data_IF_085630474014
#
_entry.id   IF_085630474014
#
_cell.length_a   1.000
_cell.length_b   1.000
_cell.length_c   1.000
_cell.angle_alpha   90.00
_cell.angle_beta   90.00
_cell.angle_gamma   90.00
#
_symmetry.space_group_name_H-M   'P 1'
#
loop_
_entity.id
_entity.type
_entity.pdbx_description
1 polymer ?
#
# COMPACT_ATOMS: atom_id res chain seq x y z
N UNK A 1 -8.77 -32.60 -30.48
CA UNK A 1 -8.40 -32.83 -31.67
C UNK A 1 -7.20 -33.47 -31.72
N UNK A 2 -7.06 -34.60 -32.07
CA UNK A 2 -5.93 -35.31 -32.07
C UNK A 2 -4.65 -35.04 -32.77
N UNK A 3 -3.53 -34.95 -32.80
CA UNK A 3 -2.58 -34.46 -33.21
C UNK A 3 -2.20 -34.60 -35.04
N UNK A 4 -2.75 -35.64 -35.09
CA UNK A 4 -3.24 -35.77 -36.70
C UNK A 4 -3.92 -34.99 -37.03
N UNK A 5 -4.91 -34.49 -36.23
CA UNK A 5 -6.01 -33.71 -37.16
C UNK A 5 -5.89 -32.19 -37.15
N UNK A 6 -4.66 -31.53 -36.26
CA UNK A 6 -4.20 -30.60 -36.22
C UNK A 6 -3.19 -30.90 -37.08
N UNK A 7 -2.39 -32.10 -37.11
CA UNK A 7 -1.25 -31.69 -38.52
C UNK A 7 -1.83 -31.09 -40.16
N UNK A 8 -3.23 -32.23 -40.31
CA UNK A 8 -4.10 -31.77 -41.02
C UNK A 8 -4.50 -30.67 -41.52
N UNK A 9 -4.88 -29.99 -40.42
CA UNK A 9 -5.18 -28.07 -40.32
C UNK A 9 -4.57 -27.37 -41.02
N UNK A 10 -3.21 -27.69 -41.16
CA UNK A 10 -2.22 -26.38 -41.13
C UNK A 10 -2.18 -26.26 -42.53
N UNK A 11 -1.78 -25.01 -42.89
CA UNK A 11 -1.30 -24.68 -44.20
C UNK A 11 0.00 -24.86 -44.78
N UNK A 12 -0.45 -25.65 -46.37
CA UNK A 12 0.95 -26.13 -46.78
C UNK A 12 1.54 -25.43 -47.96
N UNK A 13 2.82 -25.58 -48.00
CA UNK A 13 3.86 -24.68 -48.94
C UNK A 13 3.23 -25.01 -50.20
N UNK A 14 3.57 -24.55 -51.50
CA UNK A 14 3.47 -25.65 -52.80
C UNK A 14 4.14 -26.64 -53.02
N UNK A 15 4.82 -27.26 -52.28
CA UNK A 15 5.76 -28.71 -52.42
C UNK A 15 5.12 -29.68 -51.12
N UNK A 16 3.98 -29.54 -50.61
CA UNK A 16 3.13 -30.26 -50.22
C UNK A 16 3.63 -29.83 -48.29
N UNK A 17 4.61 -29.72 -48.03
CA UNK A 17 5.44 -29.39 -46.86
C UNK A 17 4.79 -28.41 -46.27
N UNK A 18 4.47 -29.02 -45.10
CA UNK A 18 4.12 -28.29 -44.06
C UNK A 18 4.81 -26.34 -43.73
N UNK A 19 3.80 -25.15 -43.76
CA UNK A 19 4.39 -24.22 -43.96
C UNK A 19 5.24 -23.91 -42.34
N UNK A 20 5.76 -23.56 -42.67
CA UNK A 20 6.92 -22.66 -41.38
C UNK A 20 6.29 -21.41 -40.90
N UNK A 21 4.86 -21.29 -40.63
CA UNK A 21 3.92 -19.83 -40.22
C UNK A 21 3.92 -19.62 -38.94
N UNK A 22 3.87 -18.12 -38.77
CA UNK A 22 3.32 -18.23 -37.55
C UNK A 22 1.92 -18.30 -37.14
N UNK A 23 0.77 -18.22 -37.97
CA UNK A 23 -0.54 -19.13 -37.83
C UNK A 23 -0.39 -20.10 -37.80
N UNK A 24 0.64 -21.64 -38.33
CA UNK A 24 0.65 -22.62 -38.29
C UNK A 24 0.67 -22.74 -37.11
N UNK A 25 1.99 -22.29 -36.53
CA UNK A 25 1.96 -22.12 -34.90
C UNK A 25 1.15 -22.39 -33.89
N UNK A 26 0.13 -20.57 -34.27
CA UNK A 26 -1.27 -20.64 -33.27
C UNK A 26 -1.89 -21.70 -33.95
N UNK A 27 -1.91 -22.06 -34.72
CA UNK A 27 -3.27 -23.53 -34.97
C UNK A 27 -2.69 -24.59 -33.79
N UNK A 28 -1.43 -25.12 -34.29
CA UNK A 28 -1.31 -25.92 -32.56
C UNK A 28 -0.69 -25.70 -31.84
N UNK A 29 -0.82 -24.68 -31.42
CA UNK A 29 -0.60 -24.26 -29.79
C UNK A 29 -2.50 -24.02 -29.67
N UNK A 30 -3.08 -23.13 -30.25
CA UNK A 30 -4.88 -23.46 -29.75
C UNK A 30 -5.67 -24.37 -29.80
N UNK A 31 -5.15 -25.64 -30.61
CA UNK A 31 -6.09 -27.16 -30.70
C UNK A 31 -4.98 -28.38 -30.44
N UNK A 32 -3.85 -28.60 -30.47
CA UNK A 32 -3.14 -29.60 -30.10
C UNK A 32 -3.19 -29.45 -28.32
N UNK A 33 -3.89 -31.41 -28.57
CA UNK A 33 -4.07 -32.10 -26.81
C UNK A 33 -3.48 -31.68 -26.13
N UNK A 34 -2.18 -30.92 -26.13
CA UNK A 34 -1.08 -31.17 -24.89
C UNK A 34 -1.35 -29.88 -24.59
N UNK A 35 -1.30 -28.79 -25.85
CA UNK A 35 -0.85 -27.28 -26.07
C UNK A 35 -2.02 -25.93 -25.66
N UNK A 36 -3.24 -26.90 -25.50
CA UNK A 36 -4.26 -26.37 -25.93
C UNK A 36 -4.70 -25.57 -24.73
N UNK A 37 -4.29 -23.88 -24.03
CA UNK A 37 -4.43 -23.84 -22.76
C UNK A 37 -3.01 -23.75 -21.86
N UNK A 38 -2.54 -24.78 -22.55
CA UNK A 38 -1.14 -24.57 -21.10
C UNK A 38 -0.68 -23.15 -20.91
N UNK A 39 -0.32 -22.51 -22.40
CA UNK A 39 0.25 -21.24 -22.44
C UNK A 39 -0.70 -19.84 -21.83
N UNK A 40 0.05 -19.38 -20.76
CA UNK A 40 -1.09 -18.34 -20.38
C UNK A 40 -0.20 -16.80 -20.07
N UNK A 41 -0.66 -16.06 -20.49
CA UNK A 41 -0.16 -14.47 -19.69
C UNK A 41 -0.62 -13.99 -17.69
N UNK A 42 0.56 -14.56 -17.29
CA UNK A 42 0.31 -13.95 -16.45
C UNK A 42 0.27 -12.57 -15.95
N UNK A 43 -1.00 -12.16 -15.17
CA UNK A 43 -0.57 -10.44 -15.71
C UNK A 43 -0.18 -9.95 -13.97
N UNK A 44 0.07 -10.47 -13.30
CA UNK A 44 0.71 -10.57 -11.67
C UNK A 44 2.43 -10.29 -11.91
N UNK A 45 2.94 -11.27 -12.73
CA UNK A 45 3.92 -11.61 -12.74
C UNK A 45 4.39 -10.48 -13.79
N UNK A 46 3.68 -10.37 -14.90
CA UNK A 46 4.14 -9.81 -16.13
C UNK A 46 4.93 -10.86 -17.03
N UNK A 47 4.89 -12.41 -16.73
CA UNK A 47 5.60 -13.10 -17.33
C UNK A 47 4.33 -14.48 -17.68
N UNK A 48 4.91 -14.78 -19.44
CA UNK A 48 4.69 -16.42 -19.59
C UNK A 48 4.17 -17.33 -18.89
N UNK A 49 3.56 -18.12 -18.45
CA UNK A 49 3.51 -19.42 -17.58
C UNK A 49 2.79 -20.41 -18.37
N UNK A 50 3.65 -21.76 -18.25
CA UNK A 50 2.64 -23.25 -18.36
C UNK A 50 2.20 -23.58 -17.10
N UNK A 51 0.85 -23.63 -17.26
CA UNK A 51 -0.10 -23.61 -16.11
C UNK A 51 -0.83 -25.01 -16.28
N UNK A 52 -0.47 -25.91 -17.15
CA UNK A 52 -0.90 -27.22 -17.36
C UNK A 52 0.71 -28.38 -17.10
N UNK A 53 0.24 -29.75 -16.46
CA UNK A 53 1.47 -30.53 -16.35
C UNK A 53 1.81 -30.70 -17.96
N UNK A 54 3.25 -30.65 -18.58
CA UNK A 54 3.52 -31.43 -20.07
C UNK A 54 4.45 -32.67 -19.42
N UNK A 55 4.79 -33.16 -20.43
CA UNK A 55 6.40 -34.28 -20.57
C UNK A 55 7.49 -34.77 -19.96
N UNK A 56 7.45 -32.82 -19.46
CA UNK A 56 8.63 -32.77 -18.30
C UNK A 56 8.56 -31.93 -17.02
N UNK A 57 9.12 -32.35 -16.46
CA UNK A 57 9.19 -31.73 -15.04
C UNK A 57 9.73 -30.53 -14.76
N UNK A 58 8.89 -29.44 -14.37
CA UNK A 58 9.37 -27.89 -14.02
C UNK A 58 9.10 -27.41 -12.44
N UNK A 59 10.30 -26.47 -11.96
CA UNK A 59 9.84 -26.32 -10.77
C UNK A 59 8.75 -25.39 -10.73
N UNK A 60 8.88 -24.48 -11.61
CA UNK A 60 8.14 -22.97 -11.78
C UNK A 60 7.20 -22.92 -12.42
N UNK A 61 5.76 -22.54 -12.52
CA UNK A 61 5.19 -22.22 -13.54
C UNK A 61 5.53 -21.35 -14.76
N UNK A 62 6.33 -20.13 -14.62
CA UNK A 62 7.27 -19.35 -15.82
C UNK A 62 7.80 -20.05 -16.31
N UNK A 63 7.81 -20.07 -18.05
CA UNK A 63 8.16 -20.17 -18.99
C UNK A 63 9.88 -19.92 -19.35
N UNK A 64 10.85 -20.90 -19.26
CA UNK A 64 12.38 -20.49 -19.05
C UNK A 64 12.73 -21.10 -20.57
N UNK A 65 13.94 -20.63 -20.43
CA UNK A 65 14.90 -21.08 -21.68
C UNK A 65 14.67 -22.76 -22.19
N UNK A 66 14.67 -23.71 -21.19
CA UNK A 66 14.68 -25.00 -21.27
C UNK A 66 13.30 -25.42 -21.61
N UNK A 67 12.16 -25.41 -21.03
CA UNK A 67 10.45 -25.08 -21.39
C UNK A 67 10.80 -24.73 -22.51
N UNK A 68 11.08 -23.25 -22.95
CA UNK A 68 11.01 -23.53 -24.65
C UNK A 68 11.86 -24.36 -25.25
N UNK A 69 13.08 -24.83 -25.60
CA UNK A 69 13.35 -26.16 -25.90
C UNK A 69 12.23 -27.11 -26.12
N UNK A 70 12.06 -27.30 -24.77
CA UNK A 70 11.02 -28.80 -24.50
C UNK A 70 9.90 -28.39 -26.02
N UNK A 71 9.37 -27.33 -25.98
CA UNK A 71 8.48 -26.73 -27.03
C UNK A 71 8.73 -26.60 -28.12
N UNK A 72 10.03 -26.57 -28.99
CA UNK A 72 10.86 -26.81 -30.12
C UNK A 72 10.33 -27.71 -30.26
N UNK A 73 11.04 -29.16 -29.61
CA UNK A 73 11.57 -30.45 -30.14
C UNK A 73 10.11 -30.79 -30.46
N UNK A 74 8.93 -30.56 -29.36
CA UNK A 74 8.02 -31.46 -30.02
C UNK A 74 7.27 -30.70 -31.40
N UNK A 75 7.61 -29.41 -31.33
CA UNK A 75 6.59 -28.41 -32.59
C UNK A 75 7.30 -29.49 -33.60
N UNK A 76 8.85 -29.22 -33.77
CA UNK A 76 9.85 -29.98 -34.81
C UNK A 76 9.32 -31.45 -35.05
N UNK A 77 9.02 -32.64 -34.46
CA UNK A 77 8.63 -34.01 -34.05
C UNK A 77 7.44 -34.07 -34.63
N UNK A 78 6.38 -33.44 -34.33
CA UNK A 78 5.23 -33.26 -34.53
C UNK A 78 4.43 -32.75 -35.63
N UNK A 79 5.33 -31.68 -35.82
CA UNK A 79 4.81 -30.61 -37.15
C UNK A 79 5.53 -30.30 -37.95
N UNK A 80 6.57 -30.07 -37.83
CA UNK A 80 7.91 -29.94 -38.76
C UNK A 80 7.97 -28.35 -38.86
N UNK A 81 7.44 -27.80 -37.34
CA UNK A 81 7.68 -26.51 -37.47
C UNK A 81 9.11 -26.41 -36.52
N UNK A 82 9.89 -25.45 -37.20
CA UNK A 82 11.46 -25.49 -36.89
C UNK A 82 12.26 -23.41 -36.43
N UNK A 83 11.26 -22.71 -36.73
CA UNK A 83 11.60 -21.46 -37.00
C UNK A 83 11.11 -20.82 -35.60
N UNK A 84 12.18 -20.84 -34.58
CA UNK A 84 12.41 -20.48 -33.09
C UNK A 84 11.54 -18.72 -33.15
N UNK A 85 11.97 -17.95 -34.01
CA UNK A 85 11.04 -16.17 -34.28
C UNK A 85 9.83 -16.87 -34.05
N UNK A 86 9.53 -17.70 -35.20
CA UNK A 86 7.89 -17.25 -35.21
C UNK A 86 6.88 -18.07 -34.10
N UNK A 87 7.79 -19.34 -33.45
CA UNK A 87 7.71 -20.24 -32.45
C UNK A 87 7.46 -19.00 -31.23
N UNK A 88 8.14 -18.24 -30.81
CA UNK A 88 8.28 -16.76 -30.04
C UNK A 88 7.39 -15.86 -30.10
N UNK A 89 6.96 -15.57 -31.67
CA UNK A 89 5.97 -14.75 -31.53
C UNK A 89 4.44 -15.61 -31.69
N UNK A 90 4.24 -16.72 -31.72
CA UNK A 90 3.15 -17.45 -31.70
C UNK A 90 3.11 -17.69 -29.98
N UNK A 91 3.78 -17.99 -29.47
CA UNK A 91 3.75 -18.10 -28.05
C UNK A 91 3.33 -16.75 -27.19
N UNK A 92 3.87 -15.47 -27.87
CA UNK A 92 3.48 -14.15 -27.37
C UNK A 92 1.99 -13.76 -27.69
N UNK A 93 1.61 -14.43 -29.00
CA UNK A 93 0.03 -14.54 -29.11
C UNK A 93 -1.03 -14.75 -28.28
N UNK A 94 -0.43 -16.26 -28.55
CA UNK A 94 -1.37 -17.15 -27.70
C UNK A 94 -1.26 -16.43 -26.15
N UNK A 95 -0.23 -16.73 -25.45
CA UNK A 95 -0.31 -15.89 -24.02
C UNK A 95 -1.13 -14.94 -24.04
N UNK A 96 -0.80 -14.06 -24.30
CA UNK A 96 -1.83 -12.75 -24.71
C UNK A 96 -3.41 -12.92 -24.67
N UNK A 97 -3.83 -13.79 -25.50
CA UNK A 97 -5.29 -14.18 -25.59
C UNK A 97 -5.65 -15.14 -24.55
N UNK A 98 -4.60 -15.81 -23.92
CA UNK A 98 -5.18 -16.62 -22.54
C UNK A 98 -4.79 -15.94 -21.30
N UNK A 99 -4.74 -15.00 -21.00
CA UNK A 99 -4.07 -13.90 -19.89
C UNK A 99 -4.87 -14.50 -18.64
N UNK A 100 -4.27 -14.45 -17.78
CA UNK A 100 -4.81 -14.85 -16.27
C UNK A 100 -4.21 -13.78 -15.01
N UNK A 101 -5.09 -13.82 -14.15
CA UNK A 101 -4.78 -13.11 -12.59
C UNK A 101 -5.26 -14.07 -11.72
N UNK A 102 -3.59 -14.45 -10.99
CA UNK A 102 -3.92 -16.07 -10.11
C UNK A 102 -4.33 -15.29 -8.78
N UNK A 103 -4.02 -14.35 -8.37
CA UNK A 103 -5.08 -13.51 -7.23
C UNK A 103 -6.31 -13.24 -7.43
N UNK A 104 -6.53 -12.97 -8.70
CA UNK A 104 -8.71 -12.84 -8.44
C UNK A 104 -8.97 -14.00 -8.92
N UNK A 105 -8.64 -15.18 -9.32
CA UNK A 105 -8.81 -16.33 -9.63
C UNK A 105 -9.19 -16.78 -8.40
N UNK A 106 -8.37 -16.72 -6.73
CA UNK A 106 -8.09 -17.37 -6.24
C UNK A 106 -9.19 -16.42 -5.36
N UNK A 107 -9.59 -15.26 -5.18
CA UNK A 107 -9.92 -14.15 -4.16
C UNK A 107 -11.58 -14.39 -4.85
N UNK A 108 -11.97 -14.87 -6.44
CA UNK A 108 -13.36 -14.81 -7.29
C UNK A 108 -13.79 -16.31 -6.54
N UNK A 109 -12.84 -17.54 -5.95
CA UNK A 109 -13.20 -18.43 -5.78
C UNK A 109 -13.70 -18.90 -4.35
N UNK A 110 -13.80 -18.24 -3.33
CA UNK A 110 -13.78 -17.76 -2.27
C UNK A 110 -15.11 -17.34 -1.73
N UNK A 111 -15.91 -18.28 -0.84
CA UNK A 111 -17.16 -17.90 -0.14
C UNK A 111 -17.46 -17.89 1.06
N UNK A 112 -17.71 -16.46 1.53
CA UNK A 112 -18.16 -16.69 3.19
C UNK A 112 -19.35 -17.32 3.67
N UNK A 113 -18.49 -17.68 4.65
CA UNK A 113 -19.36 -18.28 5.63
C UNK A 113 -20.56 -17.60 6.73
N UNK A 114 -20.32 -16.19 6.35
CA UNK A 114 -21.20 -15.51 7.43
C UNK A 114 -20.39 -15.13 8.63
N UNK A 115 -19.53 -15.78 8.70
CA UNK A 115 -18.43 -15.68 10.36
C UNK A 115 -17.70 -14.75 10.29
N UNK A 116 -17.76 -13.79 10.99
CA UNK A 116 -16.56 -12.45 11.17
C UNK A 116 -15.38 -12.94 11.89
N UNK A 117 -14.33 -12.89 11.02
CA UNK A 117 -12.90 -13.28 11.24
C UNK A 117 -12.30 -12.08 11.02
N UNK A 118 -11.40 -11.16 10.53
CA UNK A 118 -11.13 -9.78 9.99
C UNK A 118 -10.85 -9.44 11.29
N UNK A 119 -12.17 -9.23 12.26
CA UNK A 119 -12.03 -8.02 13.47
C UNK A 119 -11.31 -9.01 14.70
N UNK A 120 -10.99 -10.51 14.55
CA UNK A 120 -10.69 -11.27 15.84
C UNK A 120 -9.26 -11.38 15.09
N UNK A 121 -9.00 -11.33 14.28
CA UNK A 121 -7.20 -11.65 13.43
C UNK A 121 -6.05 -11.49 14.24
N UNK A 122 -5.69 -10.24 14.36
CA UNK A 122 -4.82 -9.37 15.13
C UNK A 122 -4.80 -10.19 16.48
N UNK A 123 -6.17 -10.11 17.48
CA UNK A 123 -6.25 -10.30 18.54
C UNK A 123 -5.62 -12.09 18.44
N UNK A 124 -6.54 -12.78 17.55
CA UNK A 124 -6.29 -14.09 18.11
C UNK A 124 -4.51 -14.30 17.52
N UNK A 125 -3.97 -14.47 16.72
CA UNK A 125 -2.73 -14.59 16.27
C UNK A 125 -1.42 -13.48 16.63
N UNK A 126 -1.48 -12.37 17.24
CA UNK A 126 -0.51 -11.63 17.53
C UNK A 126 -0.59 -10.91 18.78
N UNK A 127 -2.02 -10.69 19.66
CA UNK A 127 -2.25 -10.53 20.70
C UNK A 127 -2.67 -9.01 21.07
N UNK A 128 -3.49 -8.80 19.85
CA UNK A 128 -3.55 -7.47 19.69
C UNK A 128 -4.64 -6.88 20.48
N UNK A 129 -5.12 -5.32 20.79
CA UNK A 129 -6.38 -5.16 21.30
C UNK A 129 -7.62 -5.01 20.88
N UNK A 130 -8.47 -6.02 20.87
CA UNK A 130 -9.81 -6.27 20.72
C UNK A 130 -10.64 -4.67 20.56
N UNK A 131 -10.19 -3.76 19.56
CA UNK A 131 -10.97 -2.55 19.34
C UNK A 131 -11.30 -2.12 18.04
N UNK A 132 -12.13 -1.33 17.60
CA UNK A 132 -12.40 -0.98 16.65
C UNK A 132 -11.61 -0.26 15.76
N UNK A 133 -10.56 0.34 16.19
CA UNK A 133 -9.20 0.55 15.58
C UNK A 133 -8.52 -0.66 15.19
N UNK A 134 -8.36 -0.84 15.28
CA UNK A 134 -7.65 -2.65 15.04
C UNK A 134 -8.49 -3.17 13.85
N UNK A 135 -9.27 -3.50 14.24
CA UNK A 135 -10.12 -4.18 13.05
C UNK A 135 -10.39 -3.17 11.55
N UNK A 136 -10.81 -2.06 11.95
CA UNK A 136 -11.35 -0.93 10.52
C UNK A 136 -9.65 -1.01 9.91
N UNK A 137 -8.14 -0.91 10.74
CA UNK A 137 -7.09 -1.00 9.69
C UNK A 137 -6.76 -2.22 9.22
N UNK A 138 -7.11 -3.36 9.93
CA UNK A 138 -6.94 -4.84 9.18
C UNK A 138 -7.81 -4.72 7.67
N UNK A 139 -9.11 -4.38 8.24
CA UNK A 139 -10.27 -4.58 6.78
C UNK A 139 -9.54 -3.26 5.85
N UNK A 140 -9.37 -1.84 5.90
CA UNK A 140 -8.99 -1.36 5.50
C UNK A 140 -7.90 -1.96 4.90
N UNK A 141 -6.06 -2.61 4.93
CA UNK A 141 -5.54 -3.18 4.51
C UNK A 141 -5.93 -4.02 3.40
N UNK A 142 -6.96 -5.35 4.28
CA UNK A 142 -7.07 -6.22 3.01
C UNK A 142 -8.15 -5.71 1.99
N UNK A 143 -9.49 -4.50 2.19
CA UNK A 143 -9.95 -3.94 1.23
C UNK A 143 -9.38 -2.93 0.08
N UNK A 144 -7.89 -2.52 1.16
CA UNK A 144 -7.08 -2.13 -0.32
C UNK A 144 -6.21 -3.40 -1.08
N UNK A 145 -5.91 -3.78 -0.67
CA UNK A 145 -5.37 -5.35 -1.05
C UNK A 145 -6.11 -5.87 -2.68
N UNK A 146 -7.20 -5.98 -1.74
CA UNK A 146 -8.48 -6.34 -2.94
C UNK A 146 -8.68 -5.34 -4.16
N UNK A 147 -8.68 -4.39 -3.69
CA UNK A 147 -8.92 -2.77 -4.72
C UNK A 147 -7.72 -2.94 -5.78
N UNK A 148 -6.55 -3.02 -5.12
CA UNK A 148 -5.03 -3.01 -6.46
C UNK A 148 -5.35 -4.34 -7.10
N UNK A 149 -5.40 -5.07 -7.02
CA UNK A 149 -5.64 -6.42 -7.87
C UNK A 149 -6.89 -6.02 -8.88
N UNK A 150 -8.10 -5.84 -8.64
CA UNK A 150 -9.16 -5.51 -9.44
C UNK A 150 -9.24 -4.39 -9.96
N UNK A 151 -8.35 -3.97 -9.44
CA UNK A 151 -8.25 -2.28 -10.13
C UNK A 151 -6.64 -1.39 -10.16
N UNK A 152 -5.84 -2.51 -10.67
CA UNK A 152 -4.27 -2.00 -10.96
C UNK A 152 -4.27 -0.24 -10.75
N UNK A 153 -3.47 0.31 -9.95
CA UNK A 153 -2.88 1.60 -10.04
C UNK A 153 -3.85 2.57 -9.17
N UNK A 154 -4.71 1.84 -8.51
CA UNK A 154 -6.22 2.89 -8.11
C UNK A 154 -5.20 3.54 -6.33
N UNK A 155 -5.70 4.48 -5.98
CA UNK A 155 -5.05 5.07 -4.99
C UNK A 155 -5.33 4.58 -3.74
N UNK A 156 -3.74 3.87 -3.19
CA UNK A 156 -4.17 3.49 -1.77
C UNK A 156 -2.98 3.43 -1.00
N UNK A 157 -3.00 4.56 0.18
CA UNK A 157 -1.45 5.22 0.26
C UNK A 157 -0.97 4.69 1.59
N UNK A 158 -1.88 3.55 2.53
CA UNK A 158 -1.99 3.70 3.99
C UNK A 158 -1.14 2.13 3.64
N UNK A 159 0.11 1.67 5.08
CA UNK A 159 0.48 0.99 5.76
C UNK A 159 -0.34 0.32 7.06
N UNK A 160 -0.32 -0.61 7.39
CA UNK A 160 -0.21 -1.48 8.36
C UNK A 160 0.77 -2.25 8.74
N UNK A 161 1.21 -1.37 9.84
CA UNK A 161 2.36 -1.30 10.66
C UNK A 161 1.87 -1.99 12.09
N UNK A 162 2.83 -3.43 12.25
CA UNK A 162 2.96 -4.20 13.17
C UNK A 162 3.73 -4.00 14.56
N UNK A 163 3.50 -3.44 15.36
CA UNK A 163 4.48 -2.83 16.39
C UNK A 163 4.84 -4.07 17.50
N UNK A 164 5.76 -4.51 18.02
CA UNK A 164 6.22 -5.29 18.90
C UNK A 164 7.30 -6.26 19.09
N UNK A 165 7.44 -7.08 20.43
CA UNK A 165 8.95 -8.14 20.37
C UNK A 165 8.98 -8.64 19.29
N UNK A 166 10.35 -8.98 19.50
CA UNK A 166 10.77 -10.04 18.26
C UNK A 166 10.39 -11.26 18.56
N UNK A 167 10.27 -12.49 17.14
CA UNK A 167 9.21 -13.67 17.60
C UNK A 167 7.34 -13.58 17.85
N UNK A 168 7.34 -12.24 17.71
CA UNK A 168 5.78 -12.37 18.13
C UNK A 168 5.12 -12.43 16.97
N UNK A 169 5.41 -12.75 15.55
CA UNK A 169 4.99 -13.72 14.50
C UNK A 169 4.13 -12.66 13.72
N UNK A 170 5.07 -11.17 13.53
CA UNK A 170 4.21 -10.30 12.64
C UNK A 170 4.72 -10.45 11.26
N UNK A 171 5.32 -10.98 10.43
CA UNK A 171 6.09 -10.89 9.37
C UNK A 171 5.60 -12.44 8.70
N UNK A 172 5.41 -13.61 9.99
CA UNK A 172 4.90 -14.77 9.48
C UNK A 172 3.12 -14.63 9.24
N UNK A 173 2.21 -13.52 9.93
CA UNK A 173 0.95 -12.95 9.58
C UNK A 173 0.92 -12.60 8.22
N UNK A 174 1.64 -11.55 8.21
CA UNK A 174 1.69 -11.24 6.25
C UNK A 174 2.07 -12.29 5.64
N UNK A 175 2.93 -13.23 5.95
CA UNK A 175 3.39 -14.13 4.55
C UNK A 175 2.05 -15.46 4.60
N UNK A 176 1.14 -15.64 5.49
CA UNK A 176 0.24 -15.98 5.37
C UNK A 176 -0.98 -15.30 4.76
N UNK A 177 -1.05 -13.85 5.22
CA UNK A 177 -1.83 -13.58 4.63
C UNK A 177 -1.86 -13.07 3.13
N UNK A 178 -0.44 -13.08 2.58
CA UNK A 178 -0.94 -13.26 1.20
C UNK A 178 -0.83 -14.32 0.60
N UNK A 179 -1.36 -15.55 1.36
CA UNK A 179 -1.67 -16.77 0.80
C UNK A 179 -0.82 -17.53 0.34
N UNK A 180 0.19 -17.41 -0.55
CA UNK A 180 0.99 -18.05 -1.13
C UNK A 180 2.56 -17.44 -0.78
N UNK A 181 3.52 -18.25 -0.59
CA UNK A 181 4.88 -17.75 -0.18
C UNK A 181 5.51 -17.04 -1.55
N UNK A 182 5.05 -17.52 -2.93
CA UNK A 182 5.13 -16.72 -4.25
C UNK A 182 4.41 -15.42 -4.28
N UNK A 183 3.69 -14.87 -3.38
CA UNK A 183 2.98 -13.52 -3.10
C UNK A 183 3.36 -12.37 -2.20
N UNK A 184 4.23 -12.61 -1.87
CA UNK A 184 5.15 -12.37 -0.37
C UNK A 184 6.49 -12.06 -0.69
N UNK A 185 6.68 -10.57 -0.16
CA UNK A 185 8.20 -10.13 -0.11
C UNK A 185 8.60 -9.56 0.68
N UNK A 186 10.04 -9.99 1.50
CA UNK A 186 10.54 -9.40 2.56
C UNK A 186 11.60 -8.47 2.33
N UNK A 187 12.03 -8.96 1.13
CA UNK A 187 13.30 -8.37 0.20
C UNK A 187 13.06 -6.97 0.12
N UNK A 188 12.03 -6.04 0.39
CA UNK A 188 11.87 -4.69 0.50
C UNK A 188 12.80 -3.94 1.39
N UNK A 189 14.33 -3.94 1.21
CA UNK A 189 15.31 -3.24 2.30
C UNK A 189 15.29 -1.90 2.13
N UNK A 190 15.35 -1.81 0.62
CA UNK A 190 15.47 0.28 0.24
C UNK A 190 14.81 0.80 -0.85
N UNK A 191 14.13 1.44 -1.00
CA UNK A 191 12.99 1.74 -2.09
C UNK A 191 13.90 2.89 -2.99
N UNK A 192 14.99 3.11 -2.74
CA UNK A 192 16.68 3.84 -3.78
C UNK A 192 17.35 2.95 -4.03
N UNK A 193 16.54 1.74 -3.94
CA UNK A 193 17.53 0.56 -5.01
C UNK A 193 17.03 0.63 -6.77
N UNK A 194 17.79 0.46 -7.71
CA UNK A 194 17.30 0.92 -8.77
C UNK A 194 16.67 -0.50 -9.30
N UNK A 195 16.46 -1.47 -8.43
CA UNK A 195 15.87 -3.26 -8.29
C UNK A 195 14.57 -2.98 -7.91
N UNK A 196 14.12 -2.01 -7.47
CA UNK A 196 12.97 -1.83 -6.40
C UNK A 196 11.72 -2.47 -7.00
N UNK A 197 11.44 -1.82 -8.13
CA UNK A 197 10.57 -2.53 -8.57
C UNK A 197 9.99 -3.75 -9.50
N UNK A 198 11.12 -4.51 -9.76
CA UNK A 198 11.59 -5.95 -10.32
C UNK A 198 11.71 -6.42 -9.08
N UNK A 199 12.15 -6.06 -7.83
CA UNK A 199 11.80 -6.96 -6.31
C UNK A 199 10.03 -6.91 -5.88
N UNK A 200 9.38 -6.11 -6.31
CA UNK A 200 7.61 -5.91 -6.38
C UNK A 200 7.11 -6.82 -7.35
N UNK A 201 7.43 -7.19 -8.43
CA UNK A 201 6.61 -7.79 -9.65
C UNK A 201 6.30 -9.11 -9.34
N UNK A 202 5.04 -9.59 -9.05
CA UNK A 202 4.76 -10.75 -8.86
C UNK A 202 3.90 -11.04 -7.67
N UNK A 203 4.63 -9.71 -6.72
CA UNK A 203 4.19 -10.08 -5.10
C UNK A 203 2.72 -8.93 -4.78
N UNK A 204 2.10 -9.80 -3.82
CA UNK A 204 0.97 -9.10 -3.18
C UNK A 204 0.97 -8.16 -2.35
N UNK A 205 1.76 -9.07 -1.20
CA UNK A 205 1.55 -8.53 0.28
C UNK A 205 3.37 -8.08 -0.10
N UNK A 206 4.00 -6.58 0.66
CA UNK A 206 5.45 -6.50 0.48
C UNK A 206 5.36 -6.03 2.08
N UNK A 207 6.33 -6.68 3.08
CA UNK A 207 6.57 -6.16 4.03
C UNK A 207 7.91 -5.35 4.09
N UNK A 208 7.86 -4.37 4.25
CA UNK A 208 9.23 -3.24 4.98
C UNK A 208 9.38 -2.91 6.42
N UNK A 209 10.35 -4.56 6.82
CA UNK A 209 11.01 -4.63 7.77
C UNK A 209 11.57 -3.86 8.34
N UNK A 210 11.67 -3.20 9.65
CA UNK A 210 12.34 -1.63 10.42
C UNK A 210 12.83 -1.17 9.32
N UNK A 211 12.62 -0.99 7.86
CA UNK A 211 12.39 0.29 7.29
C UNK A 211 12.11 1.87 8.02
N UNK A 212 11.08 1.79 8.86
CA UNK A 212 10.68 2.98 8.81
C UNK A 212 11.51 3.46 9.97
N UNK A 213 11.71 2.48 11.12
CA UNK A 213 12.34 2.83 12.57
C UNK A 213 13.73 3.35 11.96
N UNK A 214 14.11 2.95 11.32
CA UNK A 214 16.02 3.27 10.85
C UNK A 214 15.44 4.04 9.68
N UNK A 215 14.65 4.96 9.09
CA UNK A 215 14.57 6.37 8.26
C UNK A 215 14.46 7.51 9.07
N UNK A 216 15.70 8.63 8.52
CA UNK A 216 15.46 9.77 8.74
C UNK A 216 14.38 10.60 8.23
N UNK A 217 13.77 11.97 8.88
CA UNK A 217 13.03 12.53 8.18
C UNK A 217 12.70 12.91 6.82
N UNK A 218 14.26 12.88 5.71
CA UNK A 218 14.02 12.92 4.49
C UNK A 218 13.87 11.41 3.99
N UNK A 219 14.02 10.13 4.25
CA UNK A 219 14.04 8.96 4.12
C UNK A 219 12.37 8.49 3.76
N UNK A 220 11.48 9.14 5.19
CA UNK A 220 9.98 8.75 5.74
C UNK A 220 9.70 9.82 4.17
N UNK A 221 9.72 10.87 3.90
CA UNK A 221 9.24 11.42 2.67
C UNK A 221 9.53 10.96 1.57
N UNK A 222 10.13 10.10 1.37
CA UNK A 222 10.60 8.89 -0.07
C UNK A 222 10.01 7.96 0.25
N UNK A 223 9.79 7.39 1.73
CA UNK A 223 8.92 6.23 2.02
C UNK A 223 7.26 6.55 1.66
N UNK A 224 6.52 7.63 2.21
CA UNK A 224 5.15 8.43 2.35
C UNK A 224 5.12 8.88 0.48
N UNK A 225 6.22 9.04 -0.13
CA UNK A 225 5.70 9.05 -1.61
C UNK A 225 6.06 7.81 -2.59
N UNK A 226 6.68 6.78 -2.10
CA UNK A 226 6.49 5.77 -2.70
C UNK A 226 5.44 4.71 -2.21
N UNK A 227 4.87 5.17 -1.26
CA UNK A 227 3.58 4.01 -0.39
C UNK A 227 2.53 4.38 -1.67
N UNK A 228 2.58 6.18 -1.67
CA UNK A 228 1.62 6.89 -2.34
C UNK A 228 1.46 6.61 -3.92
N UNK A 229 2.39 5.94 -4.69
CA UNK A 229 2.51 5.82 -6.19
C UNK A 229 1.24 4.85 -6.93
N UNK A 230 1.20 5.22 -7.80
CA UNK A 230 -0.34 4.30 -8.73
C UNK A 230 0.51 3.64 -9.86
N UNK A 231 1.41 3.91 -10.37
CA UNK A 231 2.25 3.20 -11.48
C UNK A 231 3.72 3.47 -10.88
N UNK A 232 4.20 2.86 -11.82
CA UNK A 232 6.37 2.73 -11.93
C UNK A 232 6.38 2.08 -13.17
N UNK A 233 7.35 3.38 -14.10
CA UNK A 233 7.33 3.71 -15.37
C UNK A 233 9.15 3.36 -15.58
N UNK A 234 9.35 2.11 -15.52
CA UNK A 234 10.77 1.40 -15.68
C UNK A 234 10.74 0.45 -17.33
N UNK A 235 12.02 0.49 -17.40
CA UNK A 235 12.60 -0.70 -18.82
C UNK A 235 12.47 -1.47 -18.04
N UNK A 236 11.85 -2.86 -18.59
CA UNK A 236 12.77 -4.21 -18.67
C UNK A 236 13.79 -4.43 -19.16
N UNK A 237 14.73 -5.21 -18.53
CA UNK A 237 15.80 -5.36 -19.79
C UNK A 237 15.57 -6.61 -20.49
N UNK A 238 15.61 -6.29 -22.02
CA UNK A 238 15.05 -6.94 -23.25
C UNK A 238 13.73 -6.25 -23.86
N UNK A 239 13.25 -5.62 -23.43
CA UNK A 239 11.94 -5.32 -23.82
C UNK A 239 12.58 -4.15 -24.93
N UNK A 240 11.49 -3.66 -26.02
CA UNK A 240 12.59 -2.67 -26.58
C UNK A 240 11.70 -1.12 -26.39
N UNK A 241 10.49 -1.73 -25.34
CA UNK A 241 10.24 0.05 -24.77
C UNK A 241 9.55 0.04 -23.70
N UNK A 242 9.72 1.11 -22.92
CA UNK A 242 9.24 1.32 -21.78
C UNK A 242 7.61 1.13 -21.48
N UNK A 243 7.19 0.79 -20.33
CA UNK A 243 5.93 0.63 -20.08
C UNK A 243 5.47 1.39 -18.77
N UNK A 244 4.26 1.63 -19.14
CA UNK A 244 3.78 1.90 -17.29
C UNK A 244 3.02 0.86 -16.85
N UNK A 245 3.55 0.61 -15.56
CA UNK A 245 3.09 -1.14 -14.92
C UNK A 245 2.16 -0.12 -14.05
N UNK A 246 1.10 -0.50 -13.95
CA UNK A 246 0.19 -0.21 -12.40
C UNK A 246 0.17 -1.20 -11.40
N UNK A 247 0.72 -0.55 -9.93
CA UNK A 247 0.72 -0.83 -8.96
C UNK A 247 -0.34 -2.21 -8.58
N UNK A 248 0.06 -3.29 -7.81
CA UNK A 248 -0.66 -4.31 -7.72
C UNK A 248 -1.07 -4.67 -6.34
N UNK A 249 0.20 -4.20 -5.53
CA UNK A 249 0.73 -4.72 -4.50
C UNK A 249 0.06 -3.78 -3.59
N UNK A 250 0.36 -4.32 -1.97
CA UNK A 250 0.23 -3.18 -0.75
C UNK A 250 1.22 -3.49 0.22
N UNK A 251 1.76 -2.23 1.20
CA UNK A 251 2.96 -2.37 2.03
C UNK A 251 1.88 -2.90 2.95
N UNK A 252 2.77 -3.75 3.96
CA UNK A 252 2.88 -3.80 5.43
C UNK A 252 4.16 -3.53 5.90
N UNK A 253 3.83 -3.21 7.08
CA UNK A 253 5.35 -2.46 8.27
C UNK A 253 5.45 -3.59 9.48
N UNK A 254 6.90 -3.55 9.81
CA UNK A 254 6.89 -4.70 10.92
C UNK A 254 8.27 -3.60 11.44
N UNK A 255 8.19 -3.72 13.05
CA UNK A 255 9.02 -3.25 14.20
C UNK A 255 9.13 -3.81 14.77
N UNK A 256 10.35 -3.86 16.03
CA UNK A 256 10.80 -4.37 17.06
C UNK A 256 10.51 -3.14 18.08
N UNK A 257 10.67 -1.67 17.91
CA UNK A 257 10.69 -0.35 18.34
C UNK A 257 9.53 0.18 18.50
N UNK A 258 8.98 0.71 19.77
CA UNK A 258 8.43 1.86 19.82
C UNK A 258 8.03 2.90 19.11
N UNK A 259 9.37 3.63 18.88
CA UNK A 259 9.82 4.66 18.45
C UNK A 259 10.03 4.49 17.02
N UNK A 260 8.85 3.85 16.17
CA UNK A 260 9.48 3.65 14.53
C UNK A 260 8.75 4.39 13.76
N UNK A 261 8.00 5.69 14.26
CA UNK A 261 7.67 6.86 13.59
C UNK A 261 8.70 7.82 14.01
N UNK A 262 8.93 8.42 12.70
CA UNK A 262 9.92 9.68 12.63
C UNK A 262 8.57 10.54 13.71
N UNK A 263 9.60 11.78 13.61
CA UNK A 263 8.97 13.19 14.57
C UNK A 263 8.39 13.59 13.09
N UNK A 264 7.38 13.72 12.66
CA UNK A 264 6.50 14.38 11.61
C UNK A 264 5.17 15.22 11.87
N UNK A 265 5.37 16.72 12.16
CA UNK A 265 4.28 16.69 13.27
C UNK A 265 3.15 17.53 12.21
N UNK A 266 3.56 17.46 10.74
CA UNK A 266 2.69 17.55 9.75
C UNK A 266 1.77 16.15 9.65
N UNK A 267 1.94 15.09 10.33
CA UNK A 267 1.01 13.92 10.28
C UNK A 267 1.35 12.78 9.87
N UNK A 268 1.65 11.61 10.68
CA UNK A 268 2.18 10.34 9.81
C UNK A 268 0.50 9.09 8.87
N UNK A 269 -0.32 9.90 8.84
CA UNK A 269 -1.42 9.26 8.08
C UNK A 269 -1.36 8.07 7.45
N UNK A 270 -0.43 7.50 6.68
CA UNK A 270 -0.42 6.82 5.91
C UNK A 270 0.22 5.31 6.56
N UNK A 271 0.66 5.67 7.66
CA UNK A 271 1.08 4.33 8.76
C UNK A 271 -0.23 3.76 10.04
N UNK A 272 -0.46 2.92 9.71
CA UNK A 272 -1.63 2.33 11.02
C UNK A 272 -1.42 1.37 11.97
N UNK A 273 -0.61 2.11 13.13
CA UNK A 273 0.33 1.46 13.90
C UNK A 273 -0.73 0.37 15.26
N UNK A 274 0.08 -0.96 15.02
CA UNK A 274 -1.37 -1.78 15.63
C UNK A 274 -0.03 -2.47 16.65
N UNK A 275 -0.05 -2.20 18.05
CA UNK A 275 0.42 -3.08 18.96
C UNK A 275 0.49 -4.56 18.86
N UNK A 276 1.32 -5.09 19.19
CA UNK A 276 0.81 -6.67 19.21
C UNK A 276 1.98 -7.23 20.27
N UNK A 277 1.12 -7.83 20.81
CA UNK A 277 1.25 -8.84 22.22
C UNK A 277 1.47 -10.34 22.22
N UNK A 278 2.57 -11.13 21.64
CA UNK A 278 3.47 -12.66 21.81
C UNK A 278 2.32 -13.26 22.97
N UNK A 279 2.55 -13.01 23.83
CA UNK A 279 1.93 -13.00 25.47
C UNK A 279 0.30 -13.07 25.41
N UNK A 280 0.01 -12.18 24.64
CA UNK A 280 -1.51 -12.28 24.80
C UNK A 280 -2.07 -13.03 23.26
N UNK A 281 -1.56 -13.50 22.50
CA UNK A 281 -2.10 -14.11 21.50
C UNK A 281 -3.07 -15.23 21.82
N UNK A 282 -3.88 -16.04 21.29
CA UNK A 282 -4.49 -16.88 21.95
C UNK A 282 -4.17 -18.15 21.12
N UNK A 283 -3.66 -17.91 19.86
CA UNK A 283 -3.02 -18.82 19.26
C UNK A 283 -2.03 -18.42 18.44
N UNK A 284 -1.01 -19.46 18.56
CA UNK A 284 0.40 -19.32 17.85
C UNK A 284 -0.32 -19.57 16.35
N UNK A 285 0.57 -18.70 15.74
CA UNK A 285 0.08 -19.18 13.97
C UNK A 285 0.63 -19.91 13.18
N UNK A 286 1.53 -20.49 13.71
CA UNK A 286 2.55 -21.46 13.28
C UNK A 286 2.01 -23.06 13.90
N UNK A 287 1.36 -22.90 15.37
CA UNK A 287 0.95 -23.82 15.85
C UNK A 287 0.19 -25.03 15.07
N UNK A 288 -0.58 -24.56 14.55
CA UNK A 288 -1.28 -25.48 13.01
C UNK A 288 -1.33 -24.66 11.67
N UNK A 289 -0.64 -24.45 10.68
CA UNK A 289 -0.29 -23.75 9.86
C UNK A 289 -1.47 -24.11 8.96
N UNK A 290 -1.78 -24.94 8.75
CA UNK A 290 -2.98 -25.23 7.65
C UNK A 290 -4.72 -24.81 8.03
N UNK A 291 -4.88 -25.47 9.41
CA UNK A 291 -5.44 -24.38 10.12
C UNK A 291 -5.65 -22.57 9.93
N UNK A 292 -4.52 -22.25 10.39
CA UNK A 292 -4.21 -20.71 10.02
C UNK A 292 -4.73 -20.25 8.35
N UNK A 293 -3.86 -21.00 7.68
CA UNK A 293 -4.41 -20.66 6.11
C UNK A 293 -5.68 -20.93 5.73
N UNK A 294 -6.33 -21.75 7.02
CA UNK A 294 -8.47 -22.06 6.32
C UNK A 294 -8.81 -20.75 7.19
N UNK A 295 -8.01 -20.21 8.19
CA UNK A 295 -8.81 -19.34 8.80
C UNK A 295 -8.58 -17.87 7.53
N UNK A 296 -7.61 -17.36 7.08
CA UNK A 296 -7.05 -16.20 6.38
C UNK A 296 -7.98 -16.40 4.63
N UNK A 297 -8.36 -17.45 4.56
CA UNK A 297 -8.73 -17.73 3.27
C UNK A 297 -10.62 -17.55 3.92
N UNK A 298 -10.74 -17.81 5.01
CA UNK A 298 -12.35 -17.47 4.99
C UNK A 298 -12.39 -15.84 5.29
N UNK A 299 -11.05 -15.17 5.87
CA UNK A 299 -10.67 -13.81 6.16
C UNK A 299 -10.90 -12.60 4.79
N UNK A 300 -10.15 -13.65 3.55
CA UNK A 300 -10.66 -13.32 2.66
C UNK A 300 -11.71 -13.04 1.95
N UNK A 301 -12.42 -14.43 2.33
CA UNK A 301 -13.62 -14.70 1.86
C UNK A 301 -14.88 -12.86 2.14
N UNK A 302 -14.59 -13.19 3.48
CA UNK A 302 -15.32 -11.68 4.15
C UNK A 302 -14.71 -10.76 3.73
N UNK A 303 -13.77 -10.22 3.33
CA UNK A 303 -13.16 -8.95 2.95
C UNK A 303 -13.74 -8.59 1.31
N UNK A 304 -14.13 -10.45 0.50
CA UNK A 304 -14.97 -10.19 -0.59
C UNK A 304 -15.91 -9.76 -0.43
N UNK A 305 -17.03 -10.52 0.40
CA UNK A 305 -18.00 -10.14 0.80
C UNK A 305 -18.14 -8.77 0.71
N UNK A 306 -17.92 -7.75 1.96
CA UNK A 306 -17.44 -6.52 2.62
C UNK A 306 -17.32 -5.93 0.19
N UNK A 307 -16.31 -6.04 -0.41
CA UNK A 307 -16.23 -5.64 -1.24
C UNK A 307 -16.93 -5.53 -2.51
N UNK A 308 -17.98 -6.58 -2.48
CA UNK A 308 -18.56 -6.20 -3.39
C UNK A 308 -20.23 -6.28 -2.66
N UNK A 309 -20.65 -5.60 -1.56
CA UNK A 309 -21.79 -5.82 -1.76
C UNK A 309 -22.00 -4.25 -0.91
N UNK A 310 -20.56 -3.55 -0.43
CA UNK A 310 -20.72 -2.49 -0.25
C UNK A 310 -19.85 -1.10 -0.20
N UNK A 311 -20.00 0.03 -0.22
CA UNK A 311 -19.41 0.86 -1.38
C UNK A 311 -17.63 1.17 -0.62
N UNK A 312 -16.63 0.79 -1.52
CA UNK A 312 -15.42 0.62 -0.63
C UNK A 312 -14.64 2.00 -0.42
N UNK A 313 -14.51 2.39 0.75
CA UNK A 313 -13.95 3.60 1.06
C UNK A 313 -12.43 3.10 1.50
N UNK A 314 -11.34 3.44 1.27
CA UNK A 314 -10.27 3.58 1.38
C UNK A 314 -9.27 4.15 1.96
N UNK A 315 -10.12 4.73 3.25
CA UNK A 315 -9.55 5.78 4.19
C UNK A 315 -10.19 5.34 5.30
N UNK A 316 -9.96 5.60 6.47
CA UNK A 316 -10.09 5.64 7.94
C UNK A 316 -11.12 6.73 8.05
N UNK A 317 -12.44 6.42 8.92
CA UNK A 317 -13.42 7.96 9.33
C UNK A 317 -12.60 8.96 10.02
N UNK A 318 -13.03 9.87 9.89
CA UNK A 318 -12.77 10.96 10.61
C UNK A 318 -12.51 11.02 12.43
N UNK A 319 -13.31 9.92 12.60
CA UNK A 319 -13.36 10.07 13.98
C UNK A 319 -12.24 8.93 14.21
N UNK A 320 -11.72 8.04 13.42
CA UNK A 320 -10.99 6.84 13.28
C UNK A 320 -9.87 7.29 13.29
N UNK A 321 -9.48 8.58 12.10
CA UNK A 321 -8.01 9.32 12.03
C UNK A 321 -7.89 10.56 13.22
N UNK A 322 -8.72 10.81 13.91
CA UNK A 322 -8.66 11.28 15.57
C UNK A 322 -7.42 10.57 16.17
N UNK A 323 -8.32 9.17 16.51
CA UNK A 323 -7.47 8.49 17.46
C UNK A 323 -6.27 7.77 16.65
N UNK A 324 -6.25 7.93 15.74
CA UNK A 324 -5.08 7.43 15.03
C UNK A 324 -4.13 8.57 15.41
N UNK A 325 -4.17 9.46 15.34
CA UNK A 325 -3.43 11.09 15.68
C UNK A 325 -2.85 10.74 16.76
N UNK A 326 -4.20 10.57 17.97
CA UNK A 326 -3.12 9.83 19.47
C UNK A 326 -2.29 8.88 19.39
N UNK A 327 -2.81 7.77 19.06
CA UNK A 327 -2.12 6.49 19.21
C UNK A 327 -0.65 6.58 18.39
N UNK A 328 -0.60 7.56 16.98
CA UNK A 328 0.73 7.60 16.74
C UNK A 328 1.65 8.46 17.41
N UNK A 329 1.76 9.18 18.36
CA UNK A 329 2.04 10.31 19.28
C UNK A 329 2.94 9.01 20.14
N UNK A 330 2.33 7.44 20.31
CA UNK A 330 3.37 7.03 21.24
C UNK A 330 4.17 6.09 20.44
N UNK A 331 4.09 6.15 19.11
CA UNK A 331 5.33 5.31 18.20
C UNK A 331 5.87 6.69 17.71
N UNK A 332 5.77 7.26 18.30
CA UNK A 332 7.45 8.75 17.91
C UNK A 332 7.94 9.10 18.79
N UNK A 333 9.31 9.78 18.81
CA UNK A 333 10.05 9.82 20.07
C UNK A 333 9.76 11.25 20.49
N UNK A 334 10.23 11.34 21.74
CA UNK A 334 9.67 12.75 22.30
C UNK A 334 10.61 13.77 21.70
N UNK A 335 9.56 14.66 21.43
CA UNK A 335 9.66 16.07 21.00
C UNK A 335 9.99 17.15 21.81
N UNK A 336 12.02 16.61 22.25
CA UNK A 336 12.40 17.49 23.45
C UNK A 336 12.26 18.84 23.13
N UNK A 337 12.24 19.36 21.63
CA UNK A 337 12.20 20.74 21.41
C UNK A 337 11.02 21.44 21.73
N UNK A 338 9.83 20.85 21.39
CA UNK A 338 8.48 21.05 21.90
C UNK A 338 8.81 20.99 23.08
N UNK A 339 8.63 20.31 23.63
CA UNK A 339 8.86 20.26 25.55
C UNK A 339 9.59 20.97 26.05
N UNK A 340 10.63 21.59 25.39
CA UNK A 340 11.50 22.63 26.06
C UNK A 340 10.88 24.18 25.82
N UNK A 341 10.16 24.02 24.51
CA UNK A 341 9.33 25.68 24.19
C UNK A 341 7.70 25.45 24.82
N UNK A 342 7.50 24.56 25.11
CA UNK A 342 6.05 24.53 25.87
C UNK A 342 6.56 24.86 27.55
N UNK A 343 7.51 24.55 27.86
CA UNK A 343 7.93 24.70 29.61
C UNK A 343 8.51 26.41 29.87
N UNK A 344 9.02 26.98 28.56
CA UNK A 344 9.35 28.83 28.55
C UNK A 344 7.76 29.07 28.83
N UNK A 345 7.20 28.53 27.26
CA UNK A 345 5.85 29.46 27.07
C UNK A 345 5.15 29.31 28.53
N UNK A 346 5.27 28.28 29.68
CA UNK A 346 3.94 28.30 30.51
C UNK A 346 4.42 29.15 31.54
N UNK A 347 5.97 29.67 31.89
CA UNK A 347 6.28 30.58 32.45
C UNK A 347 6.63 31.66 31.99
N UNK A 348 6.18 32.29 30.90
CA UNK A 348 6.70 33.49 30.01
C UNK A 348 5.33 34.14 30.50
N UNK A 349 6.00 35.35 30.73
CA UNK A 349 4.83 36.22 31.01
C UNK A 349 4.49 37.42 30.21
N UNK A 350 4.89 37.11 29.20
CA UNK A 350 4.76 37.66 27.58
C UNK A 350 3.00 37.54 27.21
N UNK A 351 2.47 38.24 26.41
CA UNK A 351 1.32 37.90 25.82
C UNK A 351 1.17 37.11 24.27
N UNK A 352 2.33 37.63 23.59
CA UNK A 352 3.37 37.60 22.38
C UNK A 352 4.31 36.54 22.35
N UNK A 353 4.79 36.25 21.33
CA UNK A 353 6.09 35.91 20.72
C UNK A 353 5.59 35.54 19.69
N UNK A 354 7.21 35.38 19.31
CA UNK A 354 8.01 35.11 17.66
C UNK A 354 8.87 34.03 17.43
N UNK A 355 9.19 33.66 16.01
CA UNK A 355 10.11 32.12 16.03
C UNK A 355 12.09 32.91 16.46
N UNK A 356 11.70 34.22 16.44
CA UNK A 356 13.28 34.68 16.98
C UNK A 356 13.12 34.64 18.15
N UNK A 357 12.37 34.93 18.98
CA UNK A 357 12.08 35.24 20.15
C UNK A 357 12.06 33.69 21.11
N UNK A 358 11.98 32.49 20.27
CA UNK A 358 11.42 31.34 20.89
C UNK A 358 12.71 30.61 20.68
N UNK A 359 13.72 30.94 19.38
CA UNK A 359 15.00 30.55 19.16
C UNK A 359 15.80 30.76 20.24
N UNK A 360 16.11 32.06 20.51
CA UNK A 360 16.78 33.17 21.39
C UNK A 360 17.15 32.72 22.90
N UNK A 361 15.33 32.32 23.20
CA UNK A 361 15.30 32.78 24.63
C UNK A 361 14.80 31.11 25.07
N UNK A 362 13.44 30.43 24.08
CA UNK A 362 13.22 29.05 24.96
C UNK A 362 14.30 28.32 24.62
N UNK A 363 15.04 27.89 23.16
CA UNK A 363 16.13 27.14 22.70
C UNK A 363 17.65 27.17 23.02
N UNK A 364 17.70 28.69 24.42
CA UNK A 364 19.00 29.15 24.46
C UNK A 364 20.22 29.81 23.42
N UNK A 365 19.65 30.15 22.16
CA UNK A 365 20.61 30.34 21.47
C UNK A 365 20.61 32.19 21.50
N UNK A 366 21.00 32.95 22.55
CA UNK A 366 20.96 34.29 22.78
C UNK A 366 21.85 35.26 21.70
N UNK A 367 22.34 34.85 21.15
CA UNK A 367 23.76 35.38 19.66
C UNK A 367 23.30 34.91 18.76
N UNK A 368 22.39 33.89 18.50
CA UNK A 368 22.66 33.50 16.93
C UNK A 368 21.40 33.82 16.42
N UNK A 369 21.67 34.27 14.97
CA UNK A 369 20.45 34.22 13.91
C UNK A 369 19.98 32.88 13.62
N UNK A 370 18.64 32.83 13.80
CA UNK A 370 18.25 31.56 13.10
C UNK A 370 18.25 31.46 11.36
N UNK A 371 18.23 30.20 11.02
CA UNK A 371 18.11 29.67 9.92
C UNK A 371 17.20 29.30 9.40
N UNK A 372 16.99 29.90 8.41
CA UNK A 372 15.27 29.50 7.26
C UNK A 372 14.77 28.09 7.76
N UNK A 373 15.59 27.33 7.73
CA UNK A 373 15.35 25.52 8.43
C UNK A 373 14.53 25.45 9.92
N UNK A 374 15.31 26.20 11.03
CA UNK A 374 14.84 26.38 12.48
C UNK A 374 13.80 26.97 12.34
N UNK A 375 13.93 28.02 11.93
CA UNK A 375 12.64 29.15 12.02
C UNK A 375 11.28 28.02 11.60
N UNK A 376 11.33 27.63 10.18
CA UNK A 376 10.22 26.54 9.72
C UNK A 376 9.94 25.37 10.79
N UNK A 377 11.28 24.96 11.42
CA UNK A 377 11.02 24.19 12.77
C UNK A 377 9.89 24.38 13.92
N UNK A 378 10.48 26.03 14.51
CA UNK A 378 10.00 26.49 15.10
C UNK A 378 8.33 27.05 14.97
N UNK A 379 8.11 26.92 13.88
CA UNK A 379 6.89 27.50 13.18
C UNK A 379 6.12 26.30 13.14
N UNK A 380 6.82 25.20 12.87
CA UNK A 380 6.12 23.87 13.02
C UNK A 380 5.62 23.28 14.35
N UNK A 381 6.22 23.50 15.52
CA UNK A 381 6.28 23.16 16.74
C UNK A 381 4.91 24.13 17.01
N UNK A 382 5.16 25.21 16.99
CA UNK A 382 4.44 26.39 17.53
C UNK A 382 2.76 26.04 17.03
N UNK A 383 2.75 25.73 15.60
CA UNK A 383 1.23 25.35 14.74
C UNK A 383 1.05 23.87 15.50
N UNK A 384 1.60 23.11 15.69
CA UNK A 384 0.51 21.53 15.58
C UNK A 384 1.33 20.77 17.07
N UNK A 385 1.97 21.49 17.90
CA UNK A 385 2.55 21.16 19.33
C UNK A 385 2.53 21.59 20.39
N UNK A 386 2.19 22.76 20.03
CA UNK A 386 1.75 23.93 21.65
C UNK A 386 0.92 24.20 22.12
N UNK A 387 0.01 23.86 23.24
CA UNK A 387 -1.22 23.87 23.41
C UNK A 387 -1.50 25.71 24.14
N UNK A 388 -2.26 26.66 24.12
CA UNK A 388 -2.50 27.57 24.53
C UNK A 388 -2.09 28.96 23.46
N UNK A 389 -1.84 28.53 22.53
CA UNK A 389 -1.31 29.68 21.60
C UNK A 389 -1.94 29.56 20.55
N UNK A 390 -2.36 31.27 20.06
CA UNK A 390 -2.67 31.13 18.83
C UNK A 390 -2.31 31.80 17.63
N UNK A 391 -1.43 31.55 16.21
CA UNK A 391 -1.15 32.29 15.20
C UNK A 391 -2.09 33.31 15.09
N UNK A 392 -1.06 34.80 14.77
CA UNK A 392 -2.11 36.15 14.56
C UNK A 392 -1.84 36.33 13.24
N UNK A 393 -2.38 36.72 12.37
CA UNK A 393 -2.77 37.13 10.92
C UNK A 393 -1.41 38.13 10.55
N UNK A 394 -1.60 39.47 11.07
CA UNK A 394 -0.98 40.23 10.38
C UNK A 394 1.11 40.05 11.38
N UNK A 395 1.88 40.98 10.54
CA UNK A 395 3.10 40.83 11.27
C UNK A 395 2.66 41.86 12.49
N UNK A 396 3.67 41.66 14.00
CA UNK A 396 3.60 42.65 14.79
C UNK A 396 5.19 43.03 15.09
N UNK A 397 5.34 44.07 15.69
CA UNK A 397 6.63 44.69 16.00
C UNK A 397 7.17 43.53 17.44
N UNK A 398 7.85 43.64 17.54
CA UNK A 398 8.84 43.18 18.69
C UNK A 398 10.29 43.50 19.41
N UNK A 399 9.69 44.21 20.10
CA UNK A 399 11.17 45.33 20.46
C UNK A 399 12.88 44.84 20.11
N UNK A 400 13.16 43.63 20.35
CA UNK A 400 14.20 42.88 20.10
C UNK A 400 14.48 42.32 18.48
N UNK A 401 13.50 41.96 18.11
CA UNK A 401 13.51 40.94 17.45
C UNK A 401 12.58 41.73 15.77
N UNK A 402 12.09 42.79 16.37
CA UNK A 402 11.37 43.32 14.72
C UNK A 402 10.02 43.41 14.43
N UNK A 403 10.19 43.65 12.68
CA UNK A 403 8.68 42.98 12.45
C UNK A 403 8.38 41.69 12.48
N UNK A 404 7.44 40.93 12.81
CA UNK A 404 7.19 39.70 12.98
C UNK A 404 5.92 38.82 13.10
N UNK A 405 5.86 37.80 12.21
CA UNK A 405 4.50 36.93 12.52
C UNK A 405 5.09 36.05 14.07
N UNK A 406 3.82 35.50 14.32
CA UNK A 406 3.89 35.33 15.83
C UNK A 406 2.93 34.49 16.59
N UNK A 407 2.66 34.30 17.89
CA UNK A 407 1.43 33.73 18.47
C UNK A 407 1.21 34.86 19.70
N UNK A 408 0.27 34.65 19.90
CA UNK A 408 -0.60 35.14 21.21
C UNK A 408 -1.16 34.27 22.22
N UNK A 409 -1.07 34.65 23.25
CA UNK A 409 -1.84 33.44 24.52
C UNK A 409 -2.96 33.63 24.20
N UNK A 410 -3.75 32.20 24.03
CA UNK A 410 -5.20 31.93 24.10
C UNK A 410 -5.69 32.79 25.33
N UNK A 411 -6.87 33.32 24.78
CA UNK A 411 -7.42 33.94 26.61
C UNK A 411 -7.92 32.44 26.99
N UNK A 412 -7.70 32.63 28.23
CA UNK A 412 -8.25 31.86 29.28
C UNK A 412 -9.94 32.40 29.50
N UNK A 413 -10.51 31.08 28.81
CA UNK A 413 -11.83 31.11 29.38
C UNK A 413 -12.59 32.04 28.36
N UNK A 414 -13.14 31.11 27.01
CA UNK A 414 -14.67 31.58 26.00
C UNK A 414 -14.61 29.98 25.14
N UNK A 415 -15.94 29.35 25.12
CA UNK A 415 -15.85 28.40 23.48
C UNK A 415 -15.55 29.71 22.58
N UNK A 416 -15.07 28.23 21.11
CA UNK A 416 -14.65 28.85 20.24
C UNK A 416 -15.97 29.36 19.70
N UNK A 417 -15.93 31.23 19.88
CA UNK A 417 -16.69 31.82 18.95
C UNK A 417 -17.31 30.93 17.79
N UNK A 418 -18.25 30.80 17.41
CA UNK A 418 -18.69 30.34 15.90
C UNK A 418 -18.15 31.41 14.80
N UNK A 419 -17.56 30.81 14.03
CA UNK A 419 -17.15 31.75 12.85
C UNK A 419 -18.38 31.85 12.03
N UNK A 420 -18.73 33.02 12.73
CA UNK A 420 -20.11 33.85 11.63
C UNK A 420 -19.48 33.94 10.08
N UNK A 421 -20.10 33.10 9.61
CA UNK A 421 -19.88 33.34 8.16
C UNK A 421 -20.30 35.04 7.99
N UNK A 422 -19.48 35.72 7.39
CA UNK A 422 -19.66 37.28 6.88
C UNK A 422 -20.47 36.99 5.55
N UNK A 423 -22.05 37.30 5.82
CA UNK A 423 -22.72 36.82 4.25
C UNK A 423 -22.25 38.41 3.67
N UNK A 424 -22.08 38.46 2.38
CA UNK A 424 -22.20 39.46 1.57
C UNK A 424 -23.56 39.93 1.94
N UNK A 425 -23.69 41.80 1.75
CA UNK A 425 -24.34 42.71 1.89
C UNK A 425 -25.78 42.23 1.14
N UNK A 426 -26.83 42.04 1.57
CA UNK A 426 -28.14 41.10 1.49
C UNK A 426 -28.61 39.67 1.50
N UNK A 427 -27.86 38.70 2.28
CA UNK A 427 -27.75 37.63 2.56
C UNK A 427 -28.12 37.55 3.85
N UNK A 428 -28.89 36.80 4.65
CA UNK A 428 -29.24 36.84 5.79
C UNK A 428 -29.55 35.55 6.00
N UNK A 429 -29.46 34.71 7.10
CA UNK A 429 -29.28 33.70 7.67
C UNK A 429 -30.67 32.82 7.69
N UNK A 430 -31.05 32.13 7.45
CA UNK A 430 -32.76 31.41 7.23
C UNK A 430 -32.83 30.80 8.91
N UNK A 431 -33.68 31.17 9.15
CA UNK A 431 -34.28 30.98 10.40
C UNK A 431 -34.56 28.92 10.41
N UNK A 432 -34.21 28.25 11.66
CA UNK A 432 -34.96 26.70 10.94
C UNK A 432 -35.86 26.68 10.73
N UNK A 433 -37.03 27.02 11.31
CA UNK A 433 -38.41 27.33 11.17
C UNK A 433 -38.50 27.76 9.40
N UNK A 434 -38.11 28.59 8.58
CA UNK A 434 -37.96 29.18 7.27
C UNK A 434 -37.09 27.89 6.71
N UNK A 435 -36.16 26.98 7.44
CA UNK A 435 -35.77 26.30 5.92
C UNK A 435 -36.36 24.88 6.11
N UNK A 436 -37.35 24.86 7.51
CA UNK A 436 -38.38 23.75 7.21
C UNK A 436 -39.51 23.67 6.20
N UNK A 437 -39.41 25.37 5.85
CA UNK A 437 -40.84 25.45 4.74
C UNK A 437 -40.24 25.40 2.83
N UNK A 438 -39.13 25.03 3.12
CA UNK A 438 -38.62 25.37 2.18
C UNK A 438 -38.51 23.63 1.84
N UNK A 439 -39.27 23.10 1.21
CA UNK A 439 -39.38 21.90 0.51
C UNK A 439 -38.88 21.73 -0.48
N UNK A 440 -37.63 21.01 -1.04
CA UNK A 440 -37.42 21.09 -2.43
C UNK A 440 -37.73 20.39 -3.12
N UNK A 441 -38.95 20.51 -4.08
CA UNK A 441 -39.28 18.67 -4.48
C UNK A 441 -38.09 18.38 -5.27
N UNK A 442 -37.64 17.09 -5.12
CA UNK A 442 -36.93 16.23 -5.62
C UNK A 442 -36.46 15.14 -4.74
#
# INVERSE_FOLDING_TARGET
>A
MTVEEVRGSLDLTDNGAIRNSIRNCLTVFQNDPYLQGAIRYNILTERIDIVKPLWWEKPTATLNDTDFNYLMLYLEDKYGLTSEKKIEKAISIVADCNKYHPIRDYLNSLKWDGTERIRYALTRYLGAEDSEYTYECLRLFMLGAIRRVFKPGCKFEVMLCLVGGQGAGKSTFFRLLAVKDEWFSDDLKRIDDDNVYRKMQGHWIIEMSEMIATANAKSIEDIKSFISRAKETYKVPYETHPADRLRQCVFGGSSNTLDFLPLDRSGNRRFLPIMVHAENAKVHILEDEAASRAYIDLMWAEAMFFYHNFPVRLTLSKEMNKELKVLQKQFMPEDTKAGLIQSFLDNYNGTQVCSKLIYAEALNHPFDEPKQWEIREINEIMNNSIEGWTAFSNPRIFAKYGRQRGWERAASGNEPAATGSILPDGFRELTEEEARQMELPF
#
